data_IF_821473938644
#
_entry.id   IF_821473938644
#
_cell.length_a   1.000
_cell.length_b   1.000
_cell.length_c   1.000
_cell.angle_alpha   90.00
_cell.angle_beta   90.00
_cell.angle_gamma   90.00
#
_symmetry.space_group_name_H-M   'P 1'
#
loop_
_entity.id
_entity.type
_entity.pdbx_description
1 polymer ?
#
# COMPACT_ATOMS: atom_id res chain seq x y z
N UNK A 1 30.04 -8.34 -36.79
CA UNK A 1 28.78 -8.31 -36.41
C UNK A 1 28.35 -9.38 -35.59
N UNK A 2 28.79 -10.51 -35.93
CA UNK A 2 28.52 -12.34 -35.16
C UNK A 2 29.04 -12.47 -33.88
N UNK A 3 30.00 -11.95 -33.92
CA UNK A 3 30.78 -11.96 -32.46
C UNK A 3 30.33 -11.51 -31.42
N UNK A 4 29.38 -9.87 -31.80
CA UNK A 4 28.85 -9.80 -30.75
C UNK A 4 27.59 -9.84 -30.61
N UNK A 5 26.96 -10.42 -31.52
CA UNK A 5 25.46 -11.44 -31.47
C UNK A 5 25.86 -12.19 -30.36
N UNK A 6 26.72 -13.16 -30.64
CA UNK A 6 26.91 -14.40 -29.68
C UNK A 6 27.41 -14.25 -28.37
N UNK A 7 28.26 -13.20 -27.85
CA UNK A 7 28.57 -12.55 -26.56
C UNK A 7 27.36 -11.89 -26.00
N UNK A 8 26.48 -11.57 -26.75
CA UNK A 8 24.93 -10.68 -25.93
C UNK A 8 24.24 -12.07 -25.62
N UNK A 9 23.94 -12.96 -26.38
CA UNK A 9 23.02 -13.77 -26.62
C UNK A 9 23.59 -15.27 -25.23
N UNK A 10 24.98 -15.40 -25.22
CA UNK A 10 25.40 -15.94 -23.90
C UNK A 10 25.27 -15.00 -22.79
N UNK A 11 25.32 -13.60 -22.57
CA UNK A 11 25.37 -12.80 -21.20
C UNK A 11 23.57 -13.02 -20.93
N UNK A 12 22.40 -12.67 -22.46
CA UNK A 12 21.49 -12.60 -22.13
C UNK A 12 21.09 -14.81 -21.63
N UNK A 13 21.53 -15.49 -21.86
CA UNK A 13 21.09 -16.86 -21.48
C UNK A 13 21.66 -16.94 -19.85
N UNK A 14 23.04 -16.34 -19.66
CA UNK A 14 22.59 -16.53 -17.94
C UNK A 14 22.45 -15.62 -17.42
N UNK A 15 21.84 -14.11 -17.81
CA UNK A 15 21.17 -13.46 -17.03
C UNK A 15 19.55 -13.63 -17.34
N UNK A 16 19.25 -14.79 -17.73
CA UNK A 16 17.80 -15.63 -17.61
C UNK A 16 18.02 -16.53 -17.04
N UNK A 17 18.92 -17.28 -17.03
CA UNK A 17 18.59 -18.94 -16.32
C UNK A 17 19.33 -18.54 -15.17
N UNK A 18 20.01 -17.68 -14.56
CA UNK A 18 20.19 -17.42 -13.38
C UNK A 18 19.14 -17.06 -12.39
N UNK A 19 18.48 -16.41 -12.36
CA UNK A 19 16.91 -16.14 -11.90
C UNK A 19 15.69 -17.39 -11.95
N UNK A 20 16.05 -18.02 -13.15
CA UNK A 20 15.53 -19.01 -13.47
C UNK A 20 15.44 -20.12 -12.23
N UNK A 21 16.62 -20.43 -12.02
CA UNK A 21 17.60 -21.53 -11.29
C UNK A 21 17.28 -21.43 -9.58
N UNK A 22 16.91 -19.55 -9.43
CA UNK A 22 16.63 -19.38 -7.94
C UNK A 22 14.74 -19.82 -7.84
N UNK A 23 14.27 -19.18 -9.20
CA UNK A 23 12.80 -19.81 -8.76
C UNK A 23 12.67 -21.16 -8.62
N UNK A 24 13.43 -21.93 -9.69
CA UNK A 24 13.40 -23.41 -9.57
C UNK A 24 13.66 -23.86 -7.99
N UNK A 25 14.77 -23.69 -7.57
CA UNK A 25 15.10 -24.05 -6.19
C UNK A 25 14.31 -23.81 -5.30
N UNK A 26 13.12 -22.77 -5.40
CA UNK A 26 12.48 -22.30 -4.12
C UNK A 26 10.97 -23.58 -4.15
N UNK A 27 11.65 -24.23 -5.12
CA UNK A 27 10.33 -25.07 -5.71
C UNK A 27 10.66 -26.51 -4.70
N UNK A 28 11.63 -26.50 -4.48
CA UNK A 28 12.51 -28.36 -3.71
C UNK A 28 11.98 -29.01 -3.04
N UNK A 29 10.25 -29.03 -3.02
CA UNK A 29 9.54 -30.19 -2.56
C UNK A 29 9.26 -30.61 -4.04
N UNK A 30 9.31 -31.24 -4.37
CA UNK A 30 8.25 -32.54 -5.28
C UNK A 30 9.85 -33.47 -6.37
N UNK A 31 9.56 -34.77 -6.49
CA UNK A 31 10.27 -35.53 -6.79
C UNK A 31 9.80 -36.07 -8.44
N UNK A 32 9.36 -34.78 -8.85
CA UNK A 32 8.81 -34.42 -10.25
C UNK A 32 10.04 -33.07 -10.71
N UNK A 33 11.01 -33.10 -10.72
CA UNK A 33 11.53 -31.48 -10.83
C UNK A 33 12.59 -32.16 -11.96
N UNK A 34 12.64 -32.96 -12.14
CA UNK A 34 13.73 -33.55 -13.40
C UNK A 34 12.82 -33.55 -15.12
N UNK A 35 11.69 -34.28 -15.17
CA UNK A 35 10.91 -34.32 -16.34
C UNK A 35 9.95 -32.89 -16.57
N UNK A 36 10.01 -31.87 -14.85
CA UNK A 36 9.42 -30.62 -15.07
C UNK A 36 10.14 -29.45 -15.53
N UNK A 37 11.74 -29.80 -15.59
CA UNK A 37 13.11 -29.10 -15.77
C UNK A 37 12.90 -29.32 -17.12
N UNK A 38 12.86 -30.12 -17.84
CA UNK A 38 12.93 -30.51 -19.58
C UNK A 38 11.83 -30.03 -20.23
N UNK A 39 10.72 -29.72 -19.42
CA UNK A 39 9.15 -28.87 -20.01
C UNK A 39 9.46 -27.55 -19.86
N UNK A 40 10.10 -27.26 -18.60
CA UNK A 40 10.79 -25.73 -18.27
C UNK A 40 11.75 -25.35 -19.14
N UNK A 41 13.00 -25.90 -19.78
CA UNK A 41 13.89 -25.96 -20.40
C UNK A 41 13.64 -25.38 -21.86
N UNK A 42 12.38 -26.48 -22.27
CA UNK A 42 11.79 -26.14 -23.78
C UNK A 42 10.73 -25.08 -23.51
N UNK A 43 9.95 -24.58 -22.49
CA UNK A 43 9.31 -23.35 -22.60
C UNK A 43 10.07 -22.28 -22.72
N UNK A 44 11.46 -22.74 -21.66
CA UNK A 44 12.08 -20.85 -21.58
C UNK A 44 12.27 -20.82 -23.23
N UNK A 45 13.22 -22.12 -23.81
CA UNK A 45 13.70 -21.72 -25.08
C UNK A 45 12.59 -21.12 -26.13
N UNK A 46 11.12 -21.79 -25.65
CA UNK A 46 10.00 -21.04 -26.66
C UNK A 46 9.64 -19.62 -26.14
N UNK A 47 10.42 -19.32 -24.55
CA UNK A 47 9.57 -18.00 -24.83
C UNK A 47 11.19 -17.12 -25.13
N UNK A 48 11.89 -17.91 -24.86
CA UNK A 48 13.39 -16.51 -25.50
C UNK A 48 13.35 -16.97 -26.84
N UNK A 49 12.85 -17.46 -28.18
CA UNK A 49 12.78 -17.27 -29.31
C UNK A 49 11.94 -16.67 -29.74
N UNK A 50 10.68 -16.27 -28.81
CA UNK A 50 9.49 -15.40 -28.95
C UNK A 50 10.43 -14.58 -28.48
N UNK A 51 10.99 -14.20 -27.47
CA UNK A 51 11.55 -12.64 -27.39
C UNK A 51 13.06 -12.30 -28.20
N UNK A 52 13.51 -13.19 -28.70
CA UNK A 52 14.86 -13.09 -29.44
C UNK A 52 13.94 -12.53 -30.77
N UNK A 53 13.22 -12.46 -31.13
CA UNK A 53 12.81 -11.73 -32.52
C UNK A 53 12.24 -10.55 -32.29
N UNK A 54 12.75 -9.70 -30.75
CA UNK A 54 12.10 -8.84 -30.98
C UNK A 54 13.25 -7.26 -30.39
N UNK A 55 14.34 -7.83 -31.72
CA UNK A 55 15.19 -6.76 -31.49
C UNK A 55 14.90 -5.28 -32.20
N UNK A 56 13.87 -5.07 -32.62
CA UNK A 56 13.42 -4.20 -32.91
C UNK A 56 11.96 -3.16 -32.21
N UNK A 57 12.02 -4.10 -30.86
CA UNK A 57 11.41 -3.80 -29.74
C UNK A 57 12.14 -3.08 -28.66
N UNK A 58 13.59 -3.04 -28.61
CA UNK A 58 13.89 -2.55 -27.63
C UNK A 58 13.60 -0.60 -28.13
N UNK A 59 13.73 -0.43 -29.16
CA UNK A 59 13.36 1.38 -28.89
C UNK A 59 12.35 1.67 -27.94
N UNK A 60 11.17 0.58 -29.04
CA UNK A 60 9.56 0.55 -28.18
C UNK A 60 9.78 0.66 -26.70
N UNK A 61 10.31 0.09 -26.25
CA UNK A 61 10.45 -0.35 -24.81
C UNK A 61 10.96 0.56 -23.71
N UNK A 62 12.42 1.44 -24.50
CA UNK A 62 13.00 2.41 -24.27
C UNK A 62 11.93 3.84 -24.20
N UNK A 63 11.27 3.97 -25.48
CA UNK A 63 10.16 5.23 -25.62
C UNK A 63 9.23 5.41 -24.80
N UNK A 64 8.37 4.15 -24.43
CA UNK A 64 7.60 3.63 -23.04
C UNK A 64 7.62 4.56 -21.64
N UNK A 65 9.27 3.88 -21.62
CA UNK A 65 9.95 4.63 -20.45
C UNK A 65 9.79 6.46 -20.31
N UNK A 66 10.72 6.74 -21.22
CA UNK A 66 10.43 7.77 -20.95
C UNK A 66 9.31 8.98 -21.24
N UNK A 67 8.48 8.19 -21.94
CA UNK A 67 7.33 8.34 -22.07
C UNK A 67 6.70 8.59 -20.24
N UNK A 68 6.74 7.50 -19.63
CA UNK A 68 6.46 7.50 -18.34
C UNK A 68 7.16 8.32 -17.73
N UNK A 69 8.60 9.00 -18.02
CA UNK A 69 9.21 9.58 -16.76
C UNK A 69 9.20 10.97 -17.14
N UNK A 70 8.76 11.70 -18.21
CA UNK A 70 8.16 13.25 -18.90
C UNK A 70 6.91 13.67 -17.67
N UNK A 71 5.83 12.91 -17.69
CA UNK A 71 5.77 13.37 -16.67
C UNK A 71 6.08 13.82 -14.96
N UNK A 72 6.92 12.88 -14.59
CA UNK A 72 7.58 12.95 -13.65
C UNK A 72 8.12 13.86 -13.55
N UNK A 73 9.23 14.41 -14.68
CA UNK A 73 10.34 15.90 -14.51
C UNK A 73 9.52 17.04 -14.75
N UNK A 74 8.05 16.67 -14.74
CA UNK A 74 7.21 17.95 -14.94
C UNK A 74 6.87 18.12 -13.56
N UNK A 75 7.54 17.37 -12.25
CA UNK A 75 6.86 17.98 -10.99
C UNK A 75 7.99 18.10 -10.01
N UNK A 76 9.23 17.89 -10.83
CA UNK A 76 10.44 18.58 -9.65
C UNK A 76 10.63 19.56 -9.85
N UNK A 77 11.12 20.15 -9.26
CA UNK A 77 11.82 21.47 -8.76
C UNK A 77 13.17 21.67 -8.23
N UNK A 78 13.60 23.08 -8.67
CA UNK A 78 14.78 23.31 -8.34
C UNK A 78 15.77 23.88 -9.41
N UNK A 79 16.89 24.18 -9.07
CA UNK A 79 17.87 24.07 -10.39
C UNK A 79 17.63 23.14 -11.54
N UNK A 80 18.49 23.52 -12.67
CA UNK A 80 18.33 22.37 -13.66
C UNK A 80 19.11 21.35 -13.38
N UNK A 81 20.25 21.50 -12.47
CA UNK A 81 21.05 20.50 -12.02
C UNK A 81 20.44 19.49 -10.67
N UNK A 82 19.79 19.92 -9.91
CA UNK A 82 18.81 19.78 -8.66
C UNK A 82 17.58 18.37 -9.38
N UNK A 83 17.13 19.24 -10.45
CA UNK A 83 15.38 18.89 -11.19
C UNK A 83 16.22 17.65 -12.09
N UNK A 84 17.51 17.34 -12.87
CA UNK A 84 18.24 16.16 -13.38
C UNK A 84 18.47 15.36 -12.20
N UNK A 85 19.06 15.63 -11.19
CA UNK A 85 19.60 14.50 -10.62
C UNK A 85 18.55 13.88 -9.33
N UNK A 86 17.52 14.34 -9.48
CA UNK A 86 16.34 14.01 -8.63
C UNK A 86 15.78 13.41 -9.47
N UNK A 87 15.68 13.66 -11.08
CA UNK A 87 15.31 12.46 -11.88
C UNK A 87 16.07 11.49 -12.39
N UNK A 88 17.21 11.82 -12.28
CA UNK A 88 18.08 10.14 -12.39
C UNK A 88 18.18 9.51 -11.01
N UNK A 89 17.70 10.44 -9.89
CA UNK A 89 17.39 9.24 -8.87
C UNK A 89 16.44 8.21 -8.70
N UNK A 90 15.28 9.21 -8.96
CA UNK A 90 13.80 8.31 -9.37
C UNK A 90 13.80 7.08 -10.71
N UNK A 91 14.56 7.45 -12.20
CA UNK A 91 14.85 6.69 -12.80
C UNK A 91 15.44 5.14 -12.61
N UNK A 92 16.45 5.37 -11.48
CA UNK A 92 17.68 4.69 -11.22
C UNK A 92 16.70 3.67 -9.91
N UNK A 93 15.74 4.23 -9.54
CA UNK A 93 14.68 3.87 -8.34
C UNK A 93 14.06 2.71 -9.06
N UNK A 94 12.99 3.30 -10.48
CA UNK A 94 12.38 3.11 -11.26
C UNK A 94 12.80 0.99 -11.53
N UNK A 95 14.20 1.37 -12.17
CA UNK A 95 14.87 0.51 -12.56
C UNK A 95 14.85 -0.72 -11.53
N UNK A 96 15.57 0.00 -10.55
CA UNK A 96 16.15 -1.26 -9.69
C UNK A 96 15.40 -1.44 -8.78
N UNK A 97 13.90 -1.31 -8.48
CA UNK A 97 13.00 -2.00 -7.67
C UNK A 97 12.08 -2.87 -9.39
N UNK A 98 11.91 -2.32 -10.15
CA UNK A 98 11.33 -3.43 -11.41
C UNK A 98 12.15 -4.61 -11.51
N UNK A 99 13.33 -4.60 -11.10
CA UNK A 99 14.54 -5.55 -11.28
C UNK A 99 14.03 -7.19 -10.41
N UNK A 100 13.89 -6.47 -9.09
CA UNK A 100 13.44 -7.52 -8.19
C UNK A 100 11.90 -7.70 -7.47
N UNK A 101 11.01 -7.16 -7.59
CA UNK A 101 9.90 -7.03 -8.08
C UNK A 101 8.95 -7.05 -8.95
N UNK A 102 7.65 -7.37 -8.92
CA UNK A 102 6.85 -7.87 -10.17
C UNK A 102 6.20 -6.72 -10.88
N UNK A 103 6.30 -5.47 -9.95
CA UNK A 103 5.98 -4.28 -10.71
C UNK A 103 6.80 -3.75 -12.02
N UNK A 104 6.26 -3.18 -12.93
CA UNK A 104 7.33 -2.41 -14.06
C UNK A 104 7.53 -1.25 -13.28
N UNK A 105 9.16 -0.64 -14.17
CA UNK A 105 9.59 0.46 -14.47
C UNK A 105 8.43 1.45 -14.40
N UNK A 106 7.72 1.36 -15.49
CA UNK A 106 6.98 2.75 -15.70
C UNK A 106 5.40 2.48 -14.58
N UNK A 107 5.03 1.28 -14.01
CA UNK A 107 4.47 1.64 -12.67
C UNK A 107 4.94 2.47 -11.75
N UNK A 108 6.30 1.96 -11.28
CA UNK A 108 7.39 2.78 -10.01
C UNK A 108 6.82 4.05 -10.44
N UNK A 109 7.32 4.67 -12.04
CA UNK A 109 7.78 5.79 -12.31
C UNK A 109 5.72 6.57 -12.32
N UNK A 110 5.10 6.10 -12.52
CA UNK A 110 3.38 6.37 -12.14
C UNK A 110 3.30 6.62 -10.65
N UNK A 111 3.43 5.87 -9.82
CA UNK A 111 3.54 5.85 -8.33
C UNK A 111 4.46 7.23 -8.06
N UNK A 112 5.58 7.18 -8.48
CA UNK A 112 6.43 8.38 -7.81
C UNK A 112 5.51 9.75 -8.59
N UNK A 113 5.14 9.56 -9.72
CA UNK A 113 4.02 10.52 -10.34
C UNK A 113 3.57 11.41 -8.70
N UNK A 114 2.62 9.86 -8.64
CA UNK A 114 1.05 10.43 -8.02
C UNK A 114 2.07 10.91 -6.43
N UNK A 115 3.32 10.04 -5.83
CA UNK A 115 3.50 11.00 -4.78
C UNK A 115 3.64 12.62 -5.11
N UNK A 116 5.00 12.70 -5.84
CA UNK A 116 5.50 13.81 -6.44
C UNK A 116 3.71 15.40 -6.52
N UNK A 117 3.23 14.50 -7.38
CA UNK A 117 1.35 15.41 -7.09
C UNK A 117 0.82 15.71 -5.94
N UNK A 118 1.35 14.85 -5.27
CA UNK A 118 0.82 15.04 -3.64
C UNK A 118 1.65 15.89 -2.60
N UNK A 119 2.38 16.79 -3.06
CA UNK A 119 3.75 17.81 -3.06
C UNK A 119 4.70 16.84 -2.16
N UNK A 120 5.15 15.65 -2.72
CA UNK A 120 6.35 15.40 -1.37
C UNK A 120 7.73 15.37 -2.51
N UNK A 121 8.76 15.52 -1.52
CA UNK A 121 10.12 15.67 -2.26
C UNK A 121 10.08 14.59 -3.35
N UNK A 122 11.43 14.79 -3.86
CA UNK A 122 11.90 13.59 -4.98
C UNK A 122 12.17 12.59 -4.32
N UNK A 123 12.46 12.49 -3.32
CA UNK A 123 13.57 11.80 -1.91
C UNK A 123 12.42 11.03 -1.08
N UNK A 124 11.70 11.82 -0.73
CA UNK A 124 10.06 11.43 -0.30
C UNK A 124 9.23 10.55 -1.21
N UNK A 125 8.75 10.90 -2.57
CA UNK A 125 8.32 10.01 -3.78
C UNK A 125 9.42 8.97 -3.66
N UNK A 126 10.40 8.80 -3.97
CA UNK A 126 11.33 7.48 -4.14
C UNK A 126 10.46 6.96 -2.80
N UNK A 127 11.07 7.39 -1.26
CA UNK A 127 10.83 6.64 -0.42
C UNK A 127 9.60 5.44 -0.05
N UNK A 128 8.34 6.65 -0.42
CA UNK A 128 6.86 6.37 -0.61
C UNK A 128 6.46 5.26 -1.79
N UNK A 129 7.12 5.75 -2.84
CA UNK A 129 7.05 4.34 -4.30
C UNK A 129 7.14 3.46 -3.51
N UNK A 130 8.57 3.04 -3.09
CA UNK A 130 8.62 1.79 -2.56
C UNK A 130 7.47 0.91 -1.65
N UNK A 131 7.20 1.70 -0.55
CA UNK A 131 6.33 1.56 0.31
C UNK A 131 5.05 1.60 -0.12
N UNK A 132 4.67 2.35 -0.89
CA UNK A 132 3.74 1.96 -1.81
C UNK A 132 2.90 0.69 -2.73
N UNK A 133 4.26 0.37 -3.51
CA UNK A 133 4.57 -0.68 -4.22
C UNK A 133 4.09 -1.77 -3.73
N UNK A 134 4.68 -1.93 -2.41
CA UNK A 134 5.08 -2.59 -1.40
C UNK A 134 3.62 -2.93 -1.06
N UNK A 135 2.68 -2.29 -0.05
CA UNK A 135 1.65 -2.36 0.00
C UNK A 135 0.34 -2.61 -0.68
N UNK A 136 0.64 -2.31 -2.40
CA UNK A 136 -0.15 -2.71 -3.51
C UNK A 136 0.28 -4.12 -3.45
N UNK A 137 1.03 -4.48 -3.72
CA UNK A 137 1.61 -6.10 -3.45
C UNK A 137 0.86 -7.24 -2.48
N UNK A 138 0.89 -6.57 -1.12
CA UNK A 138 0.44 -7.32 0.07
C UNK A 138 -0.59 -7.36 0.41
N UNK A 139 -1.45 -6.31 0.06
CA UNK A 139 -2.93 -6.06 -0.32
C UNK A 139 -4.06 -6.65 -1.58
N UNK A 140 -3.59 -7.12 -2.49
CA UNK A 140 -3.86 -6.76 -3.70
C UNK A 140 -4.20 -5.94 -4.63
N UNK A 141 -3.97 -4.64 -4.01
CA UNK A 141 -4.38 -3.93 -4.41
C UNK A 141 -3.69 -3.17 -5.83
N UNK A 142 -3.74 -2.42 -6.48
CA UNK A 142 -3.30 -1.68 -7.71
C UNK A 142 -2.39 -0.68 -7.12
N UNK A 143 -1.04 -0.62 -8.24
CA UNK A 143 -0.58 0.71 -8.04
C UNK A 143 -0.91 2.02 -7.33
N UNK A 144 -1.53 2.57 -8.45
CA UNK A 144 -2.31 3.85 -8.28
C UNK A 144 -3.29 4.31 -6.88
N UNK A 145 -4.06 3.35 -6.62
CA UNK A 145 -4.49 3.24 -5.34
C UNK A 145 -3.71 3.58 -4.27
N UNK A 146 -2.71 2.84 -4.31
CA UNK A 146 -1.94 2.39 -3.13
C UNK A 146 -0.83 3.44 -2.80
N UNK A 147 -0.34 4.09 -4.09
CA UNK A 147 0.18 5.38 -3.65
C UNK A 147 -0.48 6.47 -3.69
N UNK A 148 -1.81 6.60 -4.40
CA UNK A 148 -2.27 7.84 -3.83
C UNK A 148 -3.07 8.18 -2.17
N UNK A 149 -3.35 6.36 -1.91
CA UNK A 149 -3.69 6.71 -0.31
C UNK A 149 -2.04 6.70 0.59
N UNK A 150 -1.33 6.43 -0.15
CA UNK A 150 -0.18 6.52 1.21
C UNK A 150 0.08 7.74 1.08
N UNK A 151 0.50 8.44 -0.18
CA UNK A 151 0.43 9.86 -0.33
C UNK A 151 -0.62 11.09 0.67
N UNK A 152 -1.52 10.44 0.78
CA UNK A 152 -2.57 11.35 1.65
C UNK A 152 -2.65 10.38 2.97
N UNK A 153 -2.63 9.54 3.39
CA UNK A 153 -1.94 9.22 4.63
C UNK A 153 -0.86 9.66 5.58
N UNK A 154 0.69 9.72 4.49
CA UNK A 154 1.81 10.60 5.06
C UNK A 154 1.33 12.21 5.51
N UNK A 155 0.48 12.40 4.62
CA UNK A 155 0.19 14.17 4.13
C UNK A 155 -0.54 14.04 5.79
N UNK A 156 -1.86 13.51 6.15
CA UNK A 156 -3.04 13.71 6.57
C UNK A 156 -2.41 13.33 8.25
N UNK A 157 -1.53 12.03 8.12
CA UNK A 157 -1.38 11.34 9.68
C UNK A 157 0.74 11.24 10.04
N UNK A 158 1.07 11.23 8.79
CA UNK A 158 2.70 10.95 8.88
C UNK A 158 3.36 12.33 9.96
N UNK A 159 3.97 11.80 10.88
CA UNK A 159 4.71 12.68 11.53
C UNK A 159 6.00 12.85 10.72
N UNK A 160 5.84 14.42 10.69
CA UNK A 160 7.19 14.86 9.40
C UNK A 160 8.36 15.30 10.00
N UNK A 161 8.78 14.86 11.32
CA UNK A 161 10.12 15.38 12.29
C UNK A 161 10.74 13.61 12.28
N UNK A 162 10.01 12.59 11.44
CA UNK A 162 10.61 11.48 11.26
C UNK A 162 11.02 11.06 9.88
N UNK A 163 11.97 9.86 9.78
CA UNK A 163 12.37 9.69 8.38
C UNK A 163 11.32 9.72 7.69
N UNK A 164 10.85 9.96 6.29
CA UNK A 164 9.79 9.86 6.12
C UNK A 164 9.72 8.08 5.27
N UNK A 165 10.77 7.38 5.22
CA UNK A 165 10.58 5.92 4.69
C UNK A 165 9.94 5.39 6.18
N UNK A 166 10.77 5.59 7.40
CA UNK A 166 10.17 4.58 8.38
C UNK A 166 8.45 5.04 8.40
N UNK A 167 7.92 6.27 8.21
CA UNK A 167 6.69 6.93 8.64
C UNK A 167 5.82 6.47 7.81
N UNK A 168 6.42 6.54 6.49
CA UNK A 168 5.08 5.93 5.22
C UNK A 168 5.29 4.35 5.22
N UNK A 169 6.57 3.50 6.10
CA UNK A 169 6.33 2.04 6.18
C UNK A 169 5.19 1.75 7.33
N UNK A 170 5.14 2.63 8.36
CA UNK A 170 4.31 2.40 9.21
C UNK A 170 2.79 2.45 9.06
N UNK A 171 2.67 3.70 8.71
CA UNK A 171 1.68 4.13 7.84
C UNK A 171 0.94 2.74 6.80
N UNK A 172 1.67 2.28 5.86
CA UNK A 172 1.56 0.99 4.76
C UNK A 172 1.57 -0.09 5.89
N UNK A 173 2.24 -0.27 6.82
CA UNK A 173 2.01 -1.81 7.75
C UNK A 173 0.63 -2.12 8.62
N UNK A 174 0.43 -0.48 8.78
CA UNK A 174 -1.07 -0.40 9.68
C UNK A 174 -2.09 -0.33 8.44
N UNK A 175 -2.11 -0.17 7.26
CA UNK A 175 -3.09 -0.70 6.17
C UNK A 175 -3.21 -2.16 5.96
N UNK A 176 -1.89 -2.30 5.67
CA UNK A 176 -1.96 -4.01 5.38
C UNK A 176 -2.62 -5.14 6.32
N UNK A 177 -2.15 -4.44 7.97
CA UNK A 177 -2.65 -5.50 9.12
C UNK A 177 -3.86 -5.13 9.01
N UNK A 178 -4.84 -3.95 8.91
CA UNK A 178 -6.19 -3.91 9.11
C UNK A 178 -6.82 -4.47 8.12
N UNK A 179 -6.37 -4.23 6.83
CA UNK A 179 -7.11 -5.30 5.33
C UNK A 179 -6.95 -6.40 5.74
N UNK A 180 -5.60 -7.16 6.69
CA UNK A 180 -6.04 -8.81 6.93
C UNK A 180 -6.59 -9.46 8.04
N UNK A 181 -7.06 -8.41 9.83
CA UNK A 181 -7.79 -8.09 10.37
C UNK A 181 -9.32 -8.56 10.31
N UNK A 182 -9.34 -7.35 8.88
CA UNK A 182 -11.03 -7.18 9.53
C UNK A 182 -11.80 -7.80 7.88
N UNK A 183 -13.55 -7.67 7.64
CA UNK A 183 -13.91 -8.12 6.82
C UNK A 183 -13.50 -6.58 5.59
N UNK A 184 -12.49 -6.46 4.62
CA UNK A 184 -12.50 -6.00 3.62
C UNK A 184 -12.31 -6.49 2.38
N UNK A 185 -13.09 -6.15 1.68
CA UNK A 185 -12.94 -6.95 0.26
C UNK A 185 -11.61 -6.51 -0.93
N UNK A 186 -11.00 -5.26 -1.33
CA UNK A 186 -9.74 -4.64 -1.06
C UNK A 186 -9.51 -3.73 -0.93
N UNK A 187 -8.06 -2.97 -1.21
CA UNK A 187 -7.69 -2.08 -0.64
C UNK A 187 -8.70 -0.65 -1.45
N UNK A 188 -9.35 -0.51 -1.94
CA UNK A 188 -10.13 0.79 -2.23
C UNK A 188 -11.44 0.48 -1.63
N UNK A 189 -11.91 -0.15 -1.32
CA UNK A 189 -12.64 -0.29 -0.09
C UNK A 189 -12.12 0.52 1.20
N UNK A 190 -11.35 -0.15 1.86
CA UNK A 190 -10.70 0.67 2.72
C UNK A 190 -10.28 1.67 2.76
N UNK A 191 -9.11 2.42 1.67
CA UNK A 191 -8.95 3.83 1.29
C UNK A 191 -10.41 4.65 1.20
N UNK A 192 -12.21 4.45 0.57
CA UNK A 192 -12.65 4.69 0.94
C UNK A 192 -13.37 5.00 1.83
N UNK A 193 -13.49 3.74 3.24
CA UNK A 193 -13.68 4.81 4.47
C UNK A 193 -12.66 5.26 5.15
N UNK A 194 -11.31 5.19 4.72
CA UNK A 194 -10.45 6.07 5.52
C UNK A 194 -10.31 7.79 4.80
N UNK A 195 -11.01 7.81 3.18
CA UNK A 195 -10.85 9.01 3.18
C UNK A 195 -12.16 9.94 3.74
N UNK A 196 -13.00 9.32 4.22
CA UNK A 196 -14.38 9.63 4.45
C UNK A 196 -14.08 9.90 6.24
N UNK A 197 -13.02 9.11 6.84
CA UNK A 197 -13.00 9.64 8.24
C UNK A 197 -11.86 10.64 8.37
N UNK A 198 -10.93 10.67 7.67
CA UNK A 198 -9.54 11.65 7.60
C UNK A 198 -9.74 12.84 8.18
N UNK A 199 -11.07 13.50 7.86
CA UNK A 199 -10.93 15.07 7.79
C UNK A 199 -11.50 14.99 9.64
N UNK A 200 -12.45 14.81 10.11
CA UNK A 200 -12.88 14.27 11.54
C UNK A 200 -11.32 13.66 12.24
N UNK A 201 -11.29 12.80 11.96
CA UNK A 201 -9.56 11.95 12.64
C UNK A 201 -8.40 13.16 12.89
N UNK A 202 -8.29 13.96 12.20
CA UNK A 202 -7.34 15.18 11.91
C UNK A 202 -8.12 16.28 12.90
N UNK A 203 -9.44 16.57 12.75
CA UNK A 203 -9.74 17.43 13.63
C UNK A 203 -10.16 17.74 14.95
N UNK A 204 -9.85 15.85 15.70
CA UNK A 204 -9.95 15.79 17.02
C UNK A 204 -8.66 14.64 17.34
N UNK A 205 -7.21 14.83 16.47
CA UNK A 205 -6.08 14.28 16.73
C UNK A 205 -5.97 12.57 16.76
N UNK A 206 -7.18 12.53 16.49
CA UNK A 206 -7.13 10.68 16.31
C UNK A 206 -6.03 10.06 15.81
N UNK A 207 -5.74 9.63 16.54
CA UNK A 207 -4.41 8.28 15.81
C UNK A 207 -4.99 7.48 14.49
N UNK A 208 -3.82 7.41 13.48
CA UNK A 208 -4.22 6.74 12.63
C UNK A 208 -4.25 5.39 12.52
N UNK A 209 -4.01 4.38 14.14
CA UNK A 209 -4.20 3.47 14.27
C UNK A 209 -5.84 3.03 15.02
N UNK A 210 -6.00 3.96 15.45
CA UNK A 210 -7.51 4.09 16.06
C UNK A 210 -8.20 4.16 14.78
N UNK A 211 -8.02 5.64 14.03
CA UNK A 211 -8.96 5.61 13.06
C UNK A 211 -9.06 4.07 11.65
N UNK A 212 -7.84 3.76 11.86
CA UNK A 212 -7.85 2.35 10.74
C UNK A 212 -8.38 1.31 11.90
N UNK A 213 -8.31 0.84 12.83
CA UNK A 213 -8.85 -0.10 14.08
C UNK A 213 -10.57 -0.04 13.83
N UNK A 214 -11.06 1.55 13.92
CA UNK A 214 -12.48 1.71 14.11
C UNK A 214 -13.14 1.32 12.88
N UNK A 215 -12.71 2.09 11.46
CA UNK A 215 -13.33 1.73 10.14
C UNK A 215 -13.03 0.17 9.78
N UNK A 216 -12.19 -0.33 10.19
CA UNK A 216 -12.08 -1.82 10.12
C UNK A 216 -12.96 -2.58 10.63
N UNK A 217 -13.39 -2.06 11.96
CA UNK A 217 -14.50 -2.79 12.95
C UNK A 217 -15.77 -2.66 12.81
N UNK A 218 -15.78 -1.34 11.99
CA UNK A 218 -16.93 -0.88 11.10
C UNK A 218 -17.18 -1.63 10.16
N UNK A 219 -16.35 -1.77 9.11
CA UNK A 219 -16.57 -3.08 7.71
C UNK A 219 -17.45 -4.04 8.24
N UNK A 220 -16.33 -4.75 9.36
CA UNK A 220 -16.56 -6.11 9.93
C UNK A 220 -18.12 -6.37 10.64
N UNK A 221 -18.75 -4.67 10.95
CA UNK A 221 -20.15 -5.20 11.36
C UNK A 221 -21.18 -4.36 10.19
N UNK A 222 -20.88 -4.64 8.94
CA UNK A 222 -21.61 -4.63 7.73
C UNK A 222 -21.68 -3.09 7.35
N UNK A 223 -20.82 -2.08 7.66
CA UNK A 223 -20.74 -0.28 7.12
C UNK A 223 -19.49 -0.87 6.68
N UNK A 224 -19.84 -1.36 5.27
CA UNK A 224 -18.69 -1.09 4.36
C UNK A 224 -18.27 0.30 3.31
N UNK A 225 -16.54 0.61 3.42
CA UNK A 225 -15.92 1.42 3.00
C UNK A 225 -16.57 2.69 3.27
N UNK A 226 -17.16 3.52 2.35
CA UNK A 226 -17.00 4.84 2.82
C UNK A 226 -18.69 4.90 3.64
N UNK A 227 -19.41 3.92 3.76
CA UNK A 227 -20.08 3.92 5.20
C UNK A 227 -19.83 3.92 6.25
N UNK A 228 -18.26 3.08 6.38
CA UNK A 228 -17.61 3.03 8.02
C UNK A 228 -17.38 4.27 8.01
N UNK A 229 -16.33 5.45 6.99
CA UNK A 229 -16.08 6.45 7.38
C UNK A 229 -16.96 7.46 7.47
N UNK A 230 -18.37 7.37 6.99
CA UNK A 230 -19.23 8.37 7.29
C UNK A 230 -19.53 8.25 8.46
N UNK A 231 -20.36 6.93 8.83
CA UNK A 231 -20.31 6.33 10.53
C UNK A 231 -19.02 7.23 11.18
N UNK A 232 -17.81 6.84 11.05
CA UNK A 232 -16.92 7.28 12.14
C UNK A 232 -16.62 8.78 12.02
N UNK A 233 -17.13 9.63 10.72
CA UNK A 233 -16.98 11.01 10.67
C UNK A 233 -18.36 11.84 11.80
N UNK A 234 -19.49 11.13 11.66
CA UNK A 234 -20.79 11.27 12.44
C UNK A 234 -20.62 11.40 13.50
N UNK A 235 -19.96 10.26 14.08
CA UNK A 235 -19.78 9.58 15.72
C UNK A 235 -18.73 10.86 16.34
N UNK A 236 -17.63 10.94 15.98
CA UNK A 236 -16.98 11.68 16.57
C UNK A 236 -17.24 13.20 16.40
N UNK A 237 -17.96 13.50 15.42
CA UNK A 237 -18.55 14.83 15.53
C UNK A 237 -19.46 15.51 16.69
N UNK A 238 -20.10 13.62 17.04
CA UNK A 238 -21.29 14.17 18.05
C UNK A 238 -20.52 13.66 19.65
N UNK A 239 -19.37 13.42 19.53
CA UNK A 239 -19.07 12.91 20.88
C UNK A 239 -19.14 14.10 22.02
N UNK A 240 -19.11 14.76 21.97
CA UNK A 240 -18.71 16.21 22.93
C UNK A 240 -20.54 16.71 23.36
N UNK A 241 -21.60 16.67 21.72
CA UNK A 241 -22.81 16.68 22.44
C UNK A 241 -23.43 15.12 23.15
N UNK A 242 -23.25 14.19 23.03
CA UNK A 242 -23.24 13.65 23.80
C UNK A 242 -22.71 12.95 25.21
N UNK A 243 -22.03 13.51 25.45
CA UNK A 243 -20.59 13.75 26.74
C UNK A 243 -22.00 14.30 27.69
N UNK A 244 -22.36 15.57 26.96
CA UNK A 244 -22.81 16.69 27.86
C UNK A 244 -24.42 16.14 27.91
N UNK A 245 -25.36 15.47 27.10
CA UNK A 245 -26.43 14.56 27.37
C UNK A 245 -26.41 13.69 28.59
N UNK A 246 -25.75 12.63 28.06
CA UNK A 246 -25.16 11.32 28.84
C UNK A 246 -24.17 11.22 30.06
N UNK A 247 -23.46 12.49 30.23
CA UNK A 247 -22.54 12.61 31.34
C UNK A 247 -21.61 11.66 31.25
N UNK A 248 -20.97 11.39 30.70
CA UNK A 248 -19.51 10.45 30.04
C UNK A 248 -18.75 10.84 29.64
N UNK A 249 -17.09 10.39 30.12
CA UNK A 249 -16.11 11.58 30.13
C UNK A 249 -15.55 11.41 28.79
N UNK A 250 -15.05 12.37 28.11
CA UNK A 250 -14.13 12.17 27.04
C UNK A 250 -12.59 12.36 27.56
N UNK A 251 -12.01 11.15 27.00
CA UNK A 251 -10.40 10.72 27.27
C UNK A 251 -9.64 11.48 25.94
N UNK A 252 -8.43 11.62 26.67
CA UNK A 252 -7.58 11.97 25.16
C UNK A 252 -6.35 11.42 25.82
N UNK A 253 -5.11 11.24 24.50
CA UNK A 253 -4.06 10.35 24.48
C UNK A 253 -3.08 11.28 24.96
N UNK A 254 -1.60 10.79 25.25
CA UNK A 254 -0.67 12.10 25.98
C UNK A 254 -0.57 13.07 25.28
N UNK A 255 -0.65 13.16 24.02
CA UNK A 255 -0.12 13.70 23.19
C UNK A 255 -1.66 14.57 22.90
N UNK A 256 -2.50 14.87 23.41
CA UNK A 256 -3.72 15.37 23.42
C UNK A 256 -4.38 15.38 22.04
N UNK A 257 -4.51 14.20 21.45
CA UNK A 257 -5.32 13.49 21.10
C UNK A 257 -6.56 13.03 21.48
N UNK A 258 -7.83 13.16 20.84
CA UNK A 258 -9.08 12.55 21.08
C UNK A 258 -8.77 10.70 21.39
N UNK A 259 -8.80 10.18 22.68
CA UNK A 259 -8.95 8.77 22.74
C UNK A 259 -10.36 8.35 22.11
N UNK A 260 -10.16 7.98 21.12
CA UNK A 260 -11.59 7.60 20.58
C UNK A 260 -12.49 6.39 21.34
N UNK A 261 -11.74 5.24 21.40
CA UNK A 261 -12.06 3.74 22.01
C UNK A 261 -12.26 4.13 23.60
N UNK A 262 -11.33 4.95 24.11
CA UNK A 262 -11.53 5.09 25.47
C UNK A 262 -12.64 5.54 26.09
N UNK A 263 -12.92 6.46 24.60
CA UNK A 263 -14.41 7.85 24.88
C UNK A 263 -15.81 6.88 24.56
N UNK A 264 -15.70 5.90 23.66
CA UNK A 264 -16.89 5.42 23.34
C UNK A 264 -16.49 3.92 24.83
N UNK A 265 -15.58 3.66 25.11
CA UNK A 265 -15.97 2.58 26.60
C UNK A 265 -16.27 3.84 27.38
N UNK A 266 -16.51 4.68 27.91
CA UNK A 266 -16.55 5.44 29.07
C UNK A 266 -18.12 5.83 28.45
N UNK A 267 -18.77 6.12 26.93
CA UNK A 267 -20.25 5.95 27.01
C UNK A 267 -20.62 4.66 26.65
N UNK A 268 -20.10 3.57 26.49
CA UNK A 268 -20.61 2.25 26.72
C UNK A 268 -20.90 1.81 28.73
N UNK A 269 -20.13 2.12 29.48
CA UNK A 269 -20.55 2.60 31.17
C UNK A 269 -21.54 2.80 31.20
N UNK A 270 -22.12 3.94 30.37
CA UNK A 270 -23.39 4.83 31.01
C UNK A 270 -24.76 3.35 30.73
N UNK A 271 -24.54 2.74 29.87
CA UNK A 271 -25.55 1.61 29.66
C UNK A 271 -26.78 2.51 28.64
N UNK A 272 -26.50 3.23 28.17
CA UNK A 272 -27.82 3.80 27.44
C UNK A 272 -28.55 3.19 26.36
N UNK A 273 -29.85 2.72 25.95
CA UNK A 273 -30.17 2.27 25.37
C UNK A 273 -29.64 2.56 23.33
N UNK A 274 -30.54 1.45 22.58
CA UNK A 274 -30.40 2.11 21.28
C UNK A 274 -31.25 3.58 21.18
N UNK A 275 -32.04 3.30 21.69
CA UNK A 275 -33.54 4.52 21.19
C UNK A 275 -33.04 5.54 22.25
N UNK A 276 -32.23 5.57 23.28
CA UNK A 276 -31.50 6.96 23.80
C UNK A 276 -30.32 6.91 22.68
N UNK A 277 -29.02 6.19 22.50
CA UNK A 277 -28.27 6.73 21.48
C UNK A 277 -28.90 7.50 20.01
N UNK A 278 -30.27 6.61 19.25
CA UNK A 278 -30.99 7.29 18.28
C UNK A 278 -30.93 8.52 18.42
N UNK A 279 -31.55 9.22 19.56
CA UNK A 279 -32.06 9.74 19.99
C UNK A 279 -31.28 11.37 19.84
N UNK A 280 -30.09 10.70 20.43
CA UNK A 280 -29.13 12.52 20.90
C UNK A 280 -28.07 11.74 19.54
N UNK A 281 -27.30 11.34 19.20
CA UNK A 281 -26.19 10.85 17.99
C UNK A 281 -26.91 10.81 16.44
N UNK A 282 -28.24 10.96 16.26
CA UNK A 282 -28.78 11.00 15.14
C UNK A 282 -28.33 9.80 14.29
N UNK A 283 -29.18 9.29 13.46
CA UNK A 283 -28.93 8.25 11.81
C UNK A 283 -27.33 7.58 11.65
N UNK A 284 -26.11 8.29 11.39
CA UNK A 284 -25.06 7.87 11.16
C UNK A 284 -24.17 7.41 12.49
N UNK A 285 -23.85 8.38 13.20
CA UNK A 285 -23.39 8.40 14.18
C UNK A 285 -23.97 7.42 15.38
N UNK A 286 -25.31 7.57 15.64
CA UNK A 286 -26.16 6.08 16.13
C UNK A 286 -26.05 4.81 16.11
N UNK A 287 -25.71 4.59 14.31
CA UNK A 287 -25.16 3.13 14.07
C UNK A 287 -23.82 2.42 14.26
N UNK A 288 -23.47 3.65 13.91
CA UNK A 288 -21.88 3.55 14.82
C UNK A 288 -21.14 3.21 15.87
N UNK A 289 -22.15 4.00 16.52
CA UNK A 289 -21.95 4.14 18.39
C UNK A 289 -22.37 2.54 18.67
N UNK A 290 -23.69 2.63 17.82
CA UNK A 290 -24.59 1.03 18.72
C UNK A 290 -23.50 -0.28 18.26
N UNK A 291 -22.81 -0.41 16.60
CA UNK A 291 -22.44 -1.29 16.31
C UNK A 291 -20.97 -1.50 17.14
N UNK A 292 -20.22 -0.64 17.37
CA UNK A 292 -18.74 -0.86 18.09
C UNK A 292 -18.77 -0.48 19.46
N UNK A 293 -19.97 -0.29 20.19
CA UNK A 293 -20.40 -0.64 21.55
C UNK A 293 -20.66 -1.72 22.21
N UNK A 294 -21.75 -2.61 21.33
CA UNK A 294 -21.96 -3.98 21.15
C UNK A 294 -20.28 -4.69 21.09
N UNK A 295 -19.82 -4.18 20.74
CA UNK A 295 -18.66 -5.10 19.68
C UNK A 295 -17.05 -4.53 20.90
N UNK A 296 -17.52 -3.67 21.70
CA UNK A 296 -15.84 -3.18 22.26
C UNK A 296 -14.93 -3.69 23.03
N UNK A 297 -15.30 -5.19 23.16
CA UNK A 297 -13.76 -5.89 23.45
C UNK A 297 -12.90 -6.43 22.28
N UNK A 298 -14.41 -6.59 20.75
CA UNK A 298 -13.41 -6.88 19.54
C UNK A 298 -12.70 -6.10 19.17
N UNK A 299 -13.23 -4.47 19.12
CA UNK A 299 -12.56 -3.23 18.87
C UNK A 299 -10.79 -2.86 19.43
N UNK A 300 -11.23 -3.28 21.04
CA UNK A 300 -10.04 -3.02 21.49
C UNK A 300 -8.91 -3.98 21.41
N UNK A 301 -9.59 -5.73 21.17
CA UNK A 301 -8.40 -6.13 20.77
C UNK A 301 -8.04 -6.22 19.23
N UNK A 302 -8.76 -5.85 18.75
CA UNK A 302 -8.38 -5.74 17.13
C UNK A 302 -7.18 -4.48 16.62
N UNK A 303 -7.68 -3.49 17.49
CA UNK A 303 -6.39 -1.89 17.92
C UNK A 303 -5.29 -2.14 18.35
N UNK A 304 -5.15 -3.38 19.66
CA UNK A 304 -3.45 -4.16 20.09
C UNK A 304 -3.11 -4.43 18.77
N UNK A 305 -3.89 -5.44 18.06
CA UNK A 305 -3.26 -5.87 16.99
C UNK A 305 -3.12 -4.93 15.70
N UNK A 306 -3.30 -3.78 15.28
CA UNK A 306 -3.58 -2.94 14.84
C UNK A 306 -2.21 -2.08 15.10
N UNK A 307 -1.37 -1.85 16.57
CA UNK A 307 -0.66 -1.57 16.95
C UNK A 307 0.69 -2.08 16.64
N UNK A 308 0.55 -3.54 16.54
CA UNK A 308 1.56 -4.19 16.41
C UNK A 308 1.61 -4.78 14.77
N UNK A 309 1.07 -3.71 13.74
CA UNK A 309 1.53 -3.72 12.34
C UNK A 309 2.74 -3.83 11.97
N UNK A 310 3.62 -3.92 12.62
CA UNK A 310 5.57 -3.98 11.97
C UNK A 310 5.71 -5.16 11.24
N UNK A 311 6.55 -4.88 10.33
CA UNK A 311 6.56 -5.28 8.95
C UNK A 311 5.74 -6.55 8.19
N UNK A 312 4.09 -5.49 8.28
CA UNK A 312 2.88 -6.87 8.21
C UNK A 312 3.00 -6.42 6.54
N UNK A 313 3.65 -5.38 5.99
CA UNK A 313 3.56 -5.05 4.29
C UNK A 313 4.56 -5.61 3.91
N UNK A 314 5.95 -5.92 4.35
CA UNK A 314 7.17 -6.46 3.87
C UNK A 314 6.90 -8.13 3.96
N UNK A 315 5.99 -8.55 4.94
CA UNK A 315 5.74 -10.36 4.96
C UNK A 315 4.68 -10.60 4.12
N UNK A 316 3.71 -9.64 3.80
CA UNK A 316 2.91 -10.24 2.67
C UNK A 316 3.32 -9.36 1.82
N UNK A 317 4.29 -9.04 0.97
CA UNK A 317 4.74 -8.73 -0.01
C UNK A 317 5.72 -9.80 -0.23
N UNK A 318 6.52 -10.24 0.21
CA UNK A 318 7.53 -11.52 0.33
C UNK A 318 6.78 -12.94 -0.12
N UNK A 319 5.71 -13.24 0.34
CA UNK A 319 4.64 -14.08 0.40
C UNK A 319 4.19 -14.21 -1.19
N UNK A 320 3.74 -13.15 -2.00
CA UNK A 320 2.87 -12.65 -2.69
C UNK A 320 4.01 -12.82 -4.15
N UNK A 321 5.25 -12.23 -3.70
CA UNK A 321 6.39 -12.34 -4.82
C UNK A 321 6.91 -14.23 -5.07
N UNK A 322 6.83 -14.84 -4.29
CA UNK A 322 7.42 -16.03 -4.23
C UNK A 322 6.50 -16.29 -4.96
N UNK A 323 5.55 -16.34 -5.57
CA UNK A 323 4.27 -17.57 -6.42
C UNK A 323 5.30 -16.73 -7.78
N UNK A 324 4.97 -18.13 -8.54
CA UNK A 324 5.01 -18.60 -10.04
C UNK A 324 5.44 -17.07 -10.91
N UNK A 325 4.29 -17.33 -10.78
CA UNK A 325 3.43 -15.59 -11.83
C UNK A 325 4.18 -14.57 -11.41
N UNK A 326 4.79 -13.69 -10.19
CA UNK A 326 4.76 -12.57 -9.51
C UNK A 326 6.73 -12.92 -10.42
N UNK A 327 7.43 -13.91 -9.58
CA UNK A 327 8.75 -14.15 -10.41
C UNK A 327 8.90 -14.22 -11.80
N UNK A 328 7.99 -14.66 -13.03
CA UNK A 328 7.56 -14.70 -14.15
C UNK A 328 7.68 -13.30 -14.63
N UNK A 329 6.79 -12.00 -13.58
CA UNK A 329 6.93 -11.12 -13.64
C UNK A 329 8.21 -10.03 -14.39
N UNK A 330 8.41 -10.39 -13.08
CA UNK A 330 10.29 -10.11 -12.59
C UNK A 330 11.42 -10.27 -13.39
N UNK A 331 11.17 -11.35 -14.16
CA UNK A 331 11.94 -11.72 -14.97
C UNK A 331 11.26 -11.10 -16.20
N UNK A 332 10.26 -10.62 -16.37
CA UNK A 332 9.98 -9.85 -18.01
C UNK A 332 10.50 -8.60 -17.49
N UNK A 333 10.49 -7.89 -16.77
CA UNK A 333 10.76 -6.63 -16.55
C UNK A 333 12.73 -6.46 -16.07
N UNK A 334 13.28 -7.27 -15.81
CA UNK A 334 14.67 -7.48 -16.35
C UNK A 334 14.62 -7.37 -17.54
N UNK A 335 13.93 -8.05 -18.37
CA UNK A 335 14.18 -8.21 -20.16
C UNK A 335 13.80 -6.82 -20.35
N UNK A 336 12.84 -5.95 -20.32
CA UNK A 336 12.13 -4.79 -20.74
C UNK A 336 13.08 -4.01 -19.93
N UNK A 337 14.25 -4.07 -19.09
CA UNK A 337 14.71 -2.90 -18.81
C UNK A 337 16.59 -3.04 -19.77
N UNK A 338 16.49 -4.14 -20.54
CA UNK A 338 18.01 -3.79 -21.37
C UNK A 338 17.68 -3.22 -21.89
N UNK A 339 16.84 -2.35 -22.39
CA UNK A 339 16.57 -1.63 -23.86
C UNK A 339 16.62 -0.26 -23.07
N UNK A 340 16.84 0.00 -21.65
CA UNK A 340 16.72 1.49 -21.17
C UNK A 340 17.90 1.78 -20.53
#
# INVERSE_FOLDING_TARGET
MAKNTAKFLVELEDKITGPLKKVVASFESLEKAEQSLNKLKKASLGLVLALGASLGLAANKAAGFESALAPVKTLLTGTAEEVKTSAQSIEKAALSWSRIHKQSSEEYLSGAYNLLSAGLTAEQAVAGTNKALALATATMGDTATATVLLGTLYNNFGNKANNAEAEMGKLADTVTKTQQLFQIANLGQLNEGLKYAASSAQAFNVSFEQTSAVVGQLNTLGLSGSMAGTAFNAMTAKLSAGALELGYGISYTEDGGLDLIKTLENLSQVGADADTINRIFVQEAAKGINFLTGKLGDLKNNYEAVLDASGATAKAQKIMEQTFNSQLGILGNNFANLGK
#
